data_IF_002904467344
#
_entry.id   IF_002904467344
#
_cell.length_a   1.000
_cell.length_b   1.000
_cell.length_c   1.000
_cell.angle_alpha   90.00
_cell.angle_beta   90.00
_cell.angle_gamma   90.00
#
_symmetry.space_group_name_H-M   'P 1'
#
loop_
_entity.id
_entity.type
_entity.pdbx_description
1 polymer ?
#
# COMPACT_ATOMS: atom_id res chain seq x y z
N UNK A 1 -1.02 5.09 32.91
CA UNK A 1 0.42 5.02 32.65
C UNK A 1 1.24 3.97 32.25
N UNK A 2 0.94 2.93 31.95
CA UNK A 2 1.90 1.85 31.44
C UNK A 2 3.17 2.04 31.03
N UNK A 3 4.24 1.69 31.89
CA UNK A 3 5.50 1.91 31.99
C UNK A 3 6.38 0.39 31.07
N UNK A 4 5.38 0.04 30.04
CA UNK A 4 5.86 -1.29 29.91
C UNK A 4 6.80 -1.46 28.14
N UNK A 5 7.11 -0.11 28.00
CA UNK A 5 7.02 -0.60 26.44
C UNK A 5 9.09 -0.57 26.86
N UNK A 6 9.99 -1.65 26.24
CA UNK A 6 10.93 -1.32 26.49
C UNK A 6 11.48 -1.06 25.29
N UNK A 7 12.74 -0.36 25.37
CA UNK A 7 13.87 0.55 24.69
C UNK A 7 14.04 -0.48 23.08
N UNK A 8 13.75 0.14 21.92
CA UNK A 8 14.40 -1.51 21.15
C UNK A 8 15.96 -1.70 20.74
N UNK A 9 16.44 -0.82 21.91
CA UNK A 9 18.25 -0.64 21.91
C UNK A 9 18.56 -2.03 23.11
N UNK A 10 17.35 -2.58 23.53
CA UNK A 10 17.42 -3.75 24.73
C UNK A 10 16.83 -4.66 24.06
N UNK A 11 16.33 -5.14 22.98
CA UNK A 11 15.57 -6.22 22.50
C UNK A 11 17.26 -7.08 21.80
N UNK A 12 17.65 -7.98 22.43
CA UNK A 12 18.79 -8.97 22.03
C UNK A 12 18.30 -9.80 21.19
N UNK A 13 18.65 -10.73 19.84
CA UNK A 13 18.46 -11.18 19.21
C UNK A 13 17.84 -12.34 19.82
N UNK A 14 17.97 -13.02 20.92
CA UNK A 14 17.13 -14.17 21.55
C UNK A 14 15.54 -13.70 21.89
N UNK A 15 15.29 -13.00 22.48
CA UNK A 15 14.12 -12.31 22.49
C UNK A 15 13.23 -11.78 21.44
N UNK A 16 13.95 -11.49 20.37
CA UNK A 16 13.34 -11.27 19.20
C UNK A 16 12.58 -12.24 18.68
N UNK A 17 13.42 -13.22 18.60
CA UNK A 17 13.30 -14.77 18.26
C UNK A 17 11.92 -15.23 19.18
N UNK A 18 11.95 -15.39 20.37
CA UNK A 18 10.91 -15.61 21.35
C UNK A 18 9.41 -14.69 21.69
N UNK A 19 9.42 -13.61 20.90
CA UNK A 19 8.28 -13.22 20.05
C UNK A 19 8.07 -13.14 19.04
N UNK A 20 8.71 -14.09 17.99
CA UNK A 20 8.26 -13.98 16.92
C UNK A 20 7.34 -15.50 16.63
N UNK A 21 7.49 -16.40 17.83
CA UNK A 21 6.82 -17.92 17.74
C UNK A 21 5.39 -17.66 18.05
N UNK A 22 5.15 -16.52 18.37
CA UNK A 22 3.89 -16.48 18.15
C UNK A 22 2.76 -15.62 16.90
N UNK A 23 3.35 -15.06 16.16
CA UNK A 23 3.11 -14.49 15.45
C UNK A 23 2.91 -14.92 14.21
N UNK A 24 1.07 -15.57 13.75
CA UNK A 24 0.67 -16.43 12.28
C UNK A 24 0.98 -15.35 11.58
N UNK A 25 1.84 -15.35 10.35
CA UNK A 25 1.60 -14.45 8.94
C UNK A 25 1.02 -15.30 7.94
N UNK A 26 0.01 -14.88 7.51
CA UNK A 26 -0.60 -15.93 6.51
C UNK A 26 -0.10 -15.60 4.92
N UNK A 27 -0.23 -16.00 4.03
CA UNK A 27 0.60 -16.01 3.23
C UNK A 27 -0.54 -14.22 2.15
N UNK A 28 -1.70 -14.44 2.42
CA UNK A 28 -2.61 -13.22 2.22
C UNK A 28 -2.29 -11.81 2.54
N UNK A 29 -1.73 -12.33 3.53
CA UNK A 29 -0.94 -10.96 4.43
C UNK A 29 0.37 -10.25 3.51
N UNK A 30 1.48 -11.40 3.05
CA UNK A 30 2.15 -11.26 2.00
C UNK A 30 2.45 -10.62 1.31
N UNK A 31 1.13 -11.42 0.54
CA UNK A 31 0.71 -10.94 -0.63
C UNK A 31 0.34 -9.31 -0.67
N UNK A 32 -0.41 -9.40 0.11
CA UNK A 32 -0.58 -7.32 0.45
C UNK A 32 0.36 -6.64 0.53
N UNK A 33 1.40 -7.12 1.36
CA UNK A 33 2.44 -6.41 1.26
C UNK A 33 3.06 -6.29 -0.22
N UNK A 34 3.56 -7.86 -0.87
CA UNK A 34 4.20 -7.45 -1.94
C UNK A 34 3.41 -6.40 -2.99
N UNK A 35 2.15 -6.50 -3.31
CA UNK A 35 1.57 -6.13 -3.99
C UNK A 35 1.45 -4.39 -3.98
N UNK A 36 1.49 -3.81 -2.65
CA UNK A 36 1.71 -2.17 -2.08
C UNK A 36 3.30 -1.89 -2.46
N UNK A 37 4.03 -2.92 -2.51
CA UNK A 37 5.36 -2.55 -2.41
C UNK A 37 5.86 -2.19 -3.72
N UNK A 38 5.02 -3.60 -4.78
CA UNK A 38 5.04 -2.87 -6.46
C UNK A 38 4.66 -1.41 -6.97
N UNK A 39 2.73 -1.29 -6.21
CA UNK A 39 2.57 0.08 -6.32
C UNK A 39 3.45 1.28 -6.05
N UNK A 40 3.84 1.19 -4.93
CA UNK A 40 4.88 2.24 -4.54
C UNK A 40 6.28 2.57 -5.66
N UNK A 41 5.97 1.33 -6.54
CA UNK A 41 7.53 2.16 -7.86
C UNK A 41 6.72 2.74 -8.69
N UNK A 42 5.53 3.10 -8.38
CA UNK A 42 4.93 4.16 -9.35
C UNK A 42 5.20 5.42 -8.59
N UNK A 43 5.76 6.68 -9.90
CA UNK A 43 6.68 7.77 -9.22
C UNK A 43 5.33 8.71 -8.31
N UNK A 44 5.44 9.35 -6.87
CA UNK A 44 4.62 9.82 -5.91
C UNK A 44 3.85 9.16 -6.08
N UNK A 45 3.56 7.50 -5.87
CA UNK A 45 2.42 6.67 -5.10
C UNK A 45 3.54 6.31 -4.07
N UNK A 46 3.15 6.86 -2.54
CA UNK A 46 3.95 6.49 -1.13
C UNK A 46 2.62 5.58 -0.90
N UNK A 47 3.38 5.14 0.34
CA UNK A 47 2.54 4.44 1.43
C UNK A 47 1.03 4.33 1.59
N UNK A 48 0.89 5.32 1.93
CA UNK A 48 -1.01 6.10 2.30
C UNK A 48 -1.42 5.85 1.01
N UNK A 49 -0.81 6.46 -0.42
CA UNK A 49 -1.48 5.99 -1.94
C UNK A 49 -1.59 4.91 -2.47
N UNK A 50 -0.86 3.90 -1.55
CA UNK A 50 -0.83 2.62 -1.99
C UNK A 50 -1.94 1.63 -1.51
N UNK A 51 -2.39 2.27 -0.27
CA UNK A 51 -2.81 1.70 0.79
C UNK A 51 -4.48 2.33 0.69
N UNK A 52 -4.44 3.52 -0.05
CA UNK A 52 -5.74 4.36 -1.17
C UNK A 52 -6.09 3.38 -1.97
N UNK A 53 -5.10 2.92 -3.01
CA UNK A 53 -5.14 2.49 -4.29
C UNK A 53 -5.95 0.53 -4.38
N UNK A 54 -5.52 0.11 -2.96
CA UNK A 54 -6.10 -1.27 -3.03
C UNK A 54 -7.20 -0.62 -2.06
N UNK A 55 -7.52 -0.44 -1.29
CA UNK A 55 -8.83 0.40 -1.37
C UNK A 55 -10.07 0.84 -1.79
N UNK A 56 -9.58 1.06 -2.60
CA UNK A 56 -10.47 1.94 -4.14
C UNK A 56 -10.31 0.50 -5.14
N UNK A 57 -9.93 -0.67 -5.28
CA UNK A 57 -10.07 -1.77 -5.97
C UNK A 57 -9.27 -1.72 -6.77
N UNK A 58 -7.83 -1.43 -6.87
CA UNK A 58 -6.26 -1.51 -7.72
C UNK A 58 -5.54 -2.38 -6.59
N UNK A 59 -5.19 -3.15 -6.62
CA UNK A 59 -4.00 -3.97 -5.77
C UNK A 59 -2.76 -4.62 -6.12
N UNK A 60 -2.97 -4.36 -7.82
CA UNK A 60 -1.54 -4.33 -8.59
C UNK A 60 -1.29 -3.39 -9.77
N UNK A 61 -0.04 -3.27 -10.23
CA UNK A 61 0.23 -2.47 -11.20
C UNK A 61 -0.32 -2.29 -12.72
N UNK A 62 -0.56 -3.76 -13.16
CA UNK A 62 -1.51 -4.36 -14.48
C UNK A 62 -2.79 -3.76 -14.30
N UNK A 63 -3.27 -3.69 -12.90
CA UNK A 63 -5.01 -3.21 -12.66
C UNK A 63 -4.73 -1.77 -12.60
N UNK A 64 -3.94 -0.99 -12.22
CA UNK A 64 -3.56 0.35 -12.51
C UNK A 64 -4.01 0.68 -13.77
N UNK A 65 -2.48 0.19 -14.45
CA UNK A 65 -2.21 0.34 -15.74
C UNK A 65 -3.95 0.19 -16.83
N UNK A 66 -4.85 -0.81 -16.70
CA UNK A 66 -6.11 -0.83 -17.24
C UNK A 66 -7.24 0.30 -16.56
N UNK A 67 -6.97 1.37 -15.56
CA UNK A 67 -7.97 2.07 -14.95
C UNK A 67 -8.40 3.05 -15.74
N UNK A 68 -10.01 3.66 -15.96
CA UNK A 68 -9.95 5.07 -16.06
C UNK A 68 -9.29 5.89 -15.31
N UNK A 69 -8.52 6.67 -15.53
CA UNK A 69 -8.26 7.92 -14.25
C UNK A 69 -9.03 8.70 -13.27
N UNK A 70 -10.18 9.12 -14.24
CA UNK A 70 -11.43 10.17 -13.60
C UNK A 70 -12.73 9.21 -12.38
N UNK A 71 -12.67 7.62 -13.57
CA UNK A 71 -13.34 6.54 -12.51
C UNK A 71 -12.55 6.33 -11.07
N UNK A 72 -10.83 6.12 -11.28
CA UNK A 72 -10.25 6.21 -10.16
C UNK A 72 -10.33 7.12 -9.17
N UNK A 73 -10.21 8.26 -9.73
CA UNK A 73 -10.26 9.59 -8.36
C UNK A 73 -11.54 9.52 -8.15
N UNK A 74 -12.32 9.71 -8.71
CA UNK A 74 -14.03 9.60 -8.32
C UNK A 74 -13.78 8.88 -6.78
N UNK A 75 -13.44 7.65 -7.14
CA UNK A 75 -13.27 6.33 -6.38
C UNK A 75 -12.54 6.28 -5.12
N UNK A 76 -11.81 7.04 -5.24
CA UNK A 76 -10.20 7.27 -4.00
C UNK A 76 -10.89 8.57 -3.25
N UNK A 77 -11.42 9.28 -4.02
CA UNK A 77 -12.28 10.43 -3.12
C UNK A 77 -13.89 9.97 -2.55
N UNK A 78 -14.37 9.01 -2.45
CA UNK A 78 -15.27 8.49 -1.91
C UNK A 78 -14.68 7.61 -0.81
N UNK A 79 -14.15 6.35 -1.32
CA UNK A 79 -13.39 5.75 0.06
C UNK A 79 -12.27 6.87 0.98
N UNK A 80 -11.98 7.78 0.39
CA UNK A 80 -11.06 8.76 1.68
C UNK A 80 -12.20 9.21 2.33
N UNK A 81 -13.08 9.83 1.75
CA UNK A 81 -14.04 10.10 2.36
C UNK A 81 -14.77 9.54 3.43
N UNK A 82 -15.08 8.16 3.58
CA UNK A 82 -15.01 7.18 4.45
C UNK A 82 -14.21 6.96 5.21
N UNK A 83 -13.18 6.61 5.08
CA UNK A 83 -12.38 5.83 5.94
C UNK A 83 -10.74 6.50 6.14
N UNK A 84 -10.84 7.89 5.45
CA UNK A 84 -10.02 8.90 6.11
C UNK A 84 -8.38 8.60 6.12
N UNK A 85 -7.86 7.81 4.44
CA UNK A 85 -7.02 7.24 4.32
C UNK A 85 -5.47 8.21 4.50
N UNK A 86 -5.98 9.02 3.40
CA UNK A 86 -4.93 10.06 3.14
C UNK A 86 -5.67 12.20 4.08
N UNK A 87 -4.41 12.48 4.28
CA UNK A 87 -4.84 14.00 4.87
C UNK A 87 -5.09 14.70 3.37
N UNK A 88 -4.38 14.31 2.18
CA UNK A 88 -4.19 15.36 0.98
C UNK A 88 -4.78 14.62 -0.32
N UNK A 89 -5.59 14.35 -0.54
CA UNK A 89 -6.52 13.56 -2.27
C UNK A 89 -5.13 14.14 -3.19
N UNK A 90 -4.79 12.95 -3.70
CA UNK A 90 -3.82 13.18 -4.92
C UNK A 90 -4.88 13.79 -6.17
N UNK A 91 -4.67 14.76 -7.08
CA UNK A 91 -5.06 15.85 -8.28
C UNK A 91 -4.99 14.51 -8.99
N UNK A 92 -6.56 14.96 -10.33
CA UNK A 92 -6.71 13.84 -11.53
C UNK A 92 -5.85 13.71 -12.27
N UNK A 93 -5.08 14.76 -12.52
CA UNK A 93 -3.69 14.62 -13.35
C UNK A 93 -2.30 13.87 -12.24
N UNK A 94 -2.62 13.81 -11.73
CA UNK A 94 -1.51 12.93 -10.70
C UNK A 94 -1.69 11.50 -10.52
N UNK A 95 -3.56 10.91 -10.48
CA UNK A 95 -4.00 9.48 -10.51
C UNK A 95 -3.60 9.32 -12.39
N UNK A 96 -4.02 10.66 -13.20
CA UNK A 96 -3.67 9.81 -14.71
C UNK A 96 -1.96 9.95 -14.90
N UNK A 97 -1.50 10.58 -14.65
CA UNK A 97 0.21 10.30 -14.08
C UNK A 97 0.54 8.96 -14.05
N UNK A 98 -0.28 8.40 -12.44
CA UNK A 98 -0.11 7.05 -12.20
C UNK A 98 -0.80 5.82 -13.37
N UNK A 99 -1.87 6.01 -13.72
CA UNK A 99 -2.34 5.24 -14.92
C UNK A 99 -1.39 5.14 -16.38
N UNK A 100 -0.97 6.48 -16.20
CA UNK A 100 -0.16 6.40 -17.55
C UNK A 100 1.50 5.50 -17.62
N UNK A 101 2.00 6.20 -16.15
CA UNK A 101 3.63 5.03 -16.05
C UNK A 101 3.32 3.63 -15.46
N UNK A 102 1.65 3.13 -15.25
CA UNK A 102 1.47 1.96 -15.02
C UNK A 102 2.04 1.08 -16.30
N UNK A 103 0.98 1.52 -17.18
CA UNK A 103 0.90 1.30 -18.92
C UNK A 103 2.32 1.01 -19.34
N UNK A 104 3.80 1.22 -18.92
CA UNK A 104 4.71 1.59 -19.84
C UNK A 104 5.60 0.53 -18.53
N UNK A 105 5.23 0.36 -17.42
CA UNK A 105 6.07 -0.65 -16.38
C UNK A 105 5.72 -2.19 -16.75
N UNK A 106 7.11 -2.67 -16.50
CA UNK A 106 6.98 -4.45 -16.84
C UNK A 106 6.22 -4.90 -15.06
N UNK A 107 5.32 -6.13 -15.11
CA UNK A 107 5.10 -6.67 -14.34
C UNK A 107 6.12 -6.78 -13.46
N UNK A 108 6.26 -6.56 -12.15
CA UNK A 108 7.06 -7.55 -11.47
C UNK A 108 7.15 -8.51 -10.69
N UNK A 109 6.01 -8.54 -10.15
CA UNK A 109 5.18 -9.62 -10.17
C UNK A 109 4.05 -11.39 -10.16
N UNK A 110 5.29 -12.19 -10.19
CA UNK A 110 4.23 -13.28 -10.86
C UNK A 110 3.64 -14.39 -10.01
N UNK A 111 2.80 -14.77 -9.84
CA UNK A 111 1.89 -15.64 -9.38
C UNK A 111 1.97 -17.32 -9.97
#
# INVERSE_FOLDING_TARGET
MDARMRPWSTLDFPTIRSTCTHITITEKLILGWVNRADLVRVNGVGEQYADLLERSGVDTVPELAGRNAANLHAKMTEVNAAKKLVRVLPSASKVEGWVTQAKTMDRAINY
#
